data_IF_256030988310
#
_entry.id   IF_256030988310
#
_cell.length_a   1.000
_cell.length_b   1.000
_cell.length_c   1.000
_cell.angle_alpha   90.00
_cell.angle_beta   90.00
_cell.angle_gamma   90.00
#
_symmetry.space_group_name_H-M   'P 1'
#
loop_
_entity.id
_entity.type
_entity.pdbx_description
1 polymer ?
#
# COMPACT_ATOMS: atom_id res chain seq x y z
N UNK A 1 10.97 -13.48 20.52
CA UNK A 1 10.89 -13.01 18.76
C UNK A 1 9.42 -12.71 18.33
N UNK A 2 9.08 -11.72 18.38
CA UNK A 2 7.66 -11.62 17.82
C UNK A 2 7.68 -10.96 16.42
N UNK A 3 7.52 -11.65 15.37
CA UNK A 3 7.35 -11.81 13.89
C UNK A 3 6.58 -10.73 14.18
N UNK A 4 6.78 -9.76 13.37
CA UNK A 4 6.01 -8.38 13.40
C UNK A 4 5.47 -8.47 11.68
N UNK A 5 4.41 -8.71 11.55
CA UNK A 5 3.61 -8.48 10.63
C UNK A 5 2.97 -7.78 10.04
N UNK A 6 3.51 -6.48 8.89
CA UNK A 6 3.45 -5.17 8.27
C UNK A 6 1.61 -5.50 7.81
N UNK A 7 0.55 -5.22 8.01
CA UNK A 7 -0.32 -4.93 7.58
C UNK A 7 -0.74 -5.43 6.18
N UNK A 8 -1.01 -6.33 6.26
CA UNK A 8 -1.17 -7.52 5.16
C UNK A 8 -2.07 -6.85 4.05
N UNK A 9 -2.60 -5.61 3.89
CA UNK A 9 -2.97 -5.12 2.96
C UNK A 9 -2.07 -4.09 2.14
N UNK A 10 -0.88 -4.13 2.35
CA UNK A 10 0.10 -2.62 1.87
C UNK A 10 1.79 -3.50 1.17
N UNK A 11 1.74 -4.35 1.91
CA UNK A 11 2.96 -5.41 1.35
C UNK A 11 2.58 -6.66 0.42
N UNK A 12 1.48 -7.35 1.04
CA UNK A 12 0.97 -8.94 0.48
C UNK A 12 0.75 -8.51 -0.85
N UNK A 13 -0.26 -7.45 -1.46
CA UNK A 13 0.13 -7.53 -3.06
C UNK A 13 1.55 -7.62 -4.04
N UNK A 14 2.18 -7.60 -3.40
CA UNK A 14 3.86 -7.61 -3.65
C UNK A 14 4.57 -9.07 -3.98
N UNK A 15 3.83 -9.60 -3.19
CA UNK A 15 4.47 -11.27 -3.23
C UNK A 15 3.11 -12.34 -4.41
N UNK A 16 2.70 -11.42 -5.34
CA UNK A 16 2.20 -12.74 -6.76
C UNK A 16 3.26 -12.77 -7.72
N UNK A 17 3.91 -13.96 -7.73
CA UNK A 17 4.81 -14.53 -8.78
C UNK A 17 5.94 -13.32 -8.93
N UNK A 18 7.13 -14.13 -8.07
CA UNK A 18 8.27 -13.90 -8.66
C UNK A 18 9.32 -13.22 -7.99
N UNK A 19 8.75 -12.96 -6.64
CA UNK A 19 9.73 -11.64 -6.34
C UNK A 19 10.85 -12.69 -5.18
N UNK A 20 11.88 -12.30 -4.94
CA UNK A 20 13.07 -13.18 -3.63
C UNK A 20 12.44 -12.01 -3.08
N UNK A 21 11.82 -12.89 -1.82
CA UNK A 21 11.45 -12.03 -0.70
C UNK A 21 12.48 -12.64 0.33
N UNK A 22 13.90 -11.71 0.43
CA UNK A 22 14.80 -11.74 1.40
C UNK A 22 14.25 -11.27 2.60
N UNK A 23 14.11 -11.73 3.37
CA UNK A 23 13.75 -12.22 4.88
C UNK A 23 14.42 -10.92 5.19
N UNK A 24 14.59 -9.80 5.36
CA UNK A 24 15.90 -9.26 5.84
C UNK A 24 15.88 -8.31 7.32
N UNK A 25 16.75 -9.03 8.12
CA UNK A 25 16.68 -8.07 9.19
C UNK A 25 17.26 -6.60 8.91
N UNK A 26 16.44 -5.94 9.81
CA UNK A 26 16.78 -4.33 9.56
C UNK A 26 18.07 -4.23 9.94
N UNK A 27 18.68 -3.06 9.33
CA UNK A 27 20.16 -1.96 9.44
C UNK A 27 19.80 -1.67 10.50
N UNK A 28 20.61 -2.66 11.87
CA UNK A 28 20.57 -1.42 13.23
C UNK A 28 21.05 -0.52 13.05
N UNK A 29 20.62 0.76 13.21
CA UNK A 29 21.40 1.78 13.60
C UNK A 29 22.22 2.26 14.87
N UNK A 30 21.38 1.66 16.08
CA UNK A 30 21.68 1.79 17.54
C UNK A 30 20.43 2.41 18.31
N UNK A 31 20.40 2.64 19.52
CA UNK A 31 19.17 2.64 20.42
C UNK A 31 18.07 2.44 19.98
N UNK A 32 17.68 1.21 19.52
CA UNK A 32 16.97 0.64 19.19
C UNK A 32 16.07 1.01 17.93
N UNK A 33 16.73 1.96 17.21
CA UNK A 33 16.39 1.95 15.81
C UNK A 33 16.77 1.47 14.56
N UNK A 34 16.29 0.85 13.78
CA UNK A 34 16.40 -0.11 12.61
C UNK A 34 16.44 0.27 11.42
N UNK A 35 16.68 0.08 10.20
CA UNK A 35 15.81 0.70 8.68
C UNK A 35 15.89 -0.56 7.78
N UNK A 36 14.93 -0.30 7.10
CA UNK A 36 14.45 -1.87 6.00
C UNK A 36 14.69 -0.47 4.91
N UNK A 37 15.68 -0.73 4.17
CA UNK A 37 15.26 -0.61 2.48
C UNK A 37 15.24 -1.88 1.43
N UNK A 38 13.92 -1.42 0.68
CA UNK A 38 13.60 -2.64 -0.21
C UNK A 38 13.60 -2.14 -1.62
N UNK A 39 13.57 -3.06 -2.40
CA UNK A 39 13.42 -2.43 -4.03
C UNK A 39 12.40 -4.23 -4.50
N UNK A 40 11.13 -3.80 -4.87
CA UNK A 40 10.95 -4.50 -5.83
C UNK A 40 11.09 -4.66 -7.38
N UNK A 41 10.90 -5.75 -8.67
CA UNK A 41 10.50 -5.97 -9.72
C UNK A 41 9.47 -6.58 -9.96
N UNK A 42 8.74 -5.91 -11.09
CA UNK A 42 7.68 -7.30 -11.25
C UNK A 42 7.51 -6.99 -12.87
N UNK A 43 7.61 -8.37 -13.51
CA UNK A 43 7.46 -7.99 -14.90
C UNK A 43 6.04 -8.84 -15.42
N UNK A 44 4.98 -8.00 -15.79
CA UNK A 44 3.44 -8.72 -16.14
C UNK A 44 3.25 -8.67 -17.18
N UNK A 45 2.71 -10.01 -17.73
CA UNK A 45 2.06 -9.52 -19.62
C UNK A 45 0.62 -9.78 -19.53
N UNK A 46 0.02 -9.09 -19.63
CA UNK A 46 -1.44 -8.75 -19.95
C UNK A 46 -2.00 -8.83 -21.14
N UNK A 47 -2.88 -9.71 -21.61
CA UNK A 47 -3.04 -9.77 -22.85
C UNK A 47 -4.48 -9.01 -23.19
N UNK A 48 -4.80 -8.50 -21.95
CA UNK A 48 -6.06 -6.73 -22.03
C UNK A 48 -6.49 -6.11 -21.08
N UNK A 49 -5.20 -5.02 -21.43
CA UNK A 49 -5.41 -4.11 -20.31
C UNK A 49 -6.15 -3.39 -20.48
N UNK A 50 -7.21 -3.52 -21.23
CA UNK A 50 -8.49 -2.78 -21.38
C UNK A 50 -9.69 -3.11 -21.09
N UNK A 51 -9.48 -4.15 -20.54
CA UNK A 51 -10.98 -5.22 -20.92
C UNK A 51 -11.56 -5.30 -21.93
N UNK A 52 -11.01 -5.30 -22.92
CA UNK A 52 -12.24 -5.42 -24.03
C UNK A 52 -12.45 -6.61 -24.55
N UNK A 53 -13.66 -6.59 -25.64
CA UNK A 53 -13.66 -7.86 -25.98
C UNK A 53 -12.72 -8.72 -27.10
N UNK A 54 -12.76 -10.20 -26.91
CA UNK A 54 -11.93 -10.95 -27.32
C UNK A 54 -11.17 -10.57 -28.99
N UNK A 55 -12.29 -10.08 -29.64
CA UNK A 55 -11.63 -9.26 -31.37
C UNK A 55 -11.25 -7.99 -30.72
N UNK A 56 -10.83 -7.45 -30.03
CA UNK A 56 -9.83 -6.06 -30.14
C UNK A 56 -9.39 -5.85 -28.58
N UNK A 57 -8.56 -7.26 -28.24
CA UNK A 57 -8.17 -6.90 -27.25
C UNK A 57 -6.37 -6.24 -27.32
N UNK A 58 -6.06 -5.63 -26.21
CA UNK A 58 -4.75 -4.64 -26.17
C UNK A 58 -3.93 -5.35 -25.23
N UNK A 59 -3.14 -5.84 -26.01
CA UNK A 59 -1.87 -6.38 -24.74
C UNK A 59 -0.89 -5.40 -24.51
N UNK A 60 -0.40 -5.74 -23.49
CA UNK A 60 0.77 -4.59 -22.74
C UNK A 60 1.75 -5.69 -21.82
N UNK A 61 3.15 -5.48 -22.08
CA UNK A 61 4.29 -5.76 -21.09
C UNK A 61 3.82 -4.83 -19.77
N UNK A 62 3.89 -5.28 -18.71
CA UNK A 62 4.04 -3.89 -17.50
C UNK A 62 5.08 -4.34 -17.01
N UNK A 63 6.16 -3.46 -16.61
CA UNK A 63 7.00 -3.46 -16.01
C UNK A 63 7.27 -2.52 -14.70
N UNK A 64 6.95 -2.84 -13.55
CA UNK A 64 6.75 -2.31 -12.13
C UNK A 64 8.00 -2.44 -11.18
N UNK A 65 8.22 -1.38 -11.08
CA UNK A 65 9.77 -1.11 -9.88
C UNK A 65 9.37 0.03 -8.75
N UNK A 66 9.68 -0.80 -7.93
CA UNK A 66 8.91 -0.84 -6.26
C UNK A 66 9.99 -0.21 -5.30
N UNK A 67 10.74 0.76 -5.44
CA UNK A 67 11.52 1.40 -4.35
C UNK A 67 10.94 1.38 -3.32
N UNK A 68 11.31 0.96 -1.53
CA UNK A 68 10.60 1.25 -0.29
C UNK A 68 11.89 1.64 0.63
N UNK A 69 11.50 2.06 2.23
CA UNK A 69 12.55 2.45 2.98
C UNK A 69 11.28 2.46 4.06
N UNK A 70 11.72 1.76 5.28
CA UNK A 70 11.10 1.15 6.66
C UNK A 70 11.96 1.67 7.46
N UNK A 71 11.68 2.48 8.52
CA UNK A 71 12.32 2.71 9.57
C UNK A 71 11.45 2.30 10.50
N UNK A 72 12.17 1.50 12.05
CA UNK A 72 11.36 1.10 13.33
C UNK A 72 12.34 1.79 14.42
N UNK A 73 11.89 2.47 15.57
CA UNK A 73 12.32 2.54 16.58
C UNK A 73 11.41 2.02 17.68
N UNK A 74 12.25 0.87 18.34
CA UNK A 74 12.17 0.16 19.90
C UNK A 74 12.56 0.95 20.88
N UNK A 75 11.65 1.84 21.75
CA UNK A 75 11.86 1.72 22.99
C UNK A 75 11.27 1.21 24.06
N UNK A 76 11.47 0.11 23.77
CA UNK A 76 10.46 -0.89 24.93
C UNK A 76 9.11 -0.95 25.20
N UNK A 77 8.31 -0.04 25.53
CA UNK A 77 7.15 0.06 26.00
C UNK A 77 6.50 0.77 24.68
N UNK A 78 6.88 1.40 23.79
CA UNK A 78 6.59 2.08 22.46
C UNK A 78 7.37 1.92 21.28
N UNK A 79 6.81 1.19 19.93
CA UNK A 79 7.78 0.76 19.27
C UNK A 79 6.89 2.29 18.04
N UNK A 80 7.66 2.89 16.96
CA UNK A 80 7.64 3.69 16.28
C UNK A 80 7.85 3.48 14.85
N UNK A 81 6.98 3.34 13.96
CA UNK A 81 7.63 2.83 12.68
C UNK A 81 6.68 4.07 11.43
N UNK A 82 7.90 4.25 10.51
CA UNK A 82 7.05 4.99 9.11
C UNK A 82 8.16 4.41 7.74
N UNK A 83 7.08 4.10 7.42
CA UNK A 83 7.62 3.75 5.74
C UNK A 83 7.68 5.05 4.60
N UNK A 84 8.19 4.38 3.72
CA UNK A 84 8.03 5.42 2.28
C UNK A 84 8.32 4.49 1.22
N UNK A 85 7.31 4.80 0.00
CA UNK A 85 7.64 3.76 -1.10
C UNK A 85 7.38 4.57 -2.49
N UNK A 86 7.44 4.40 -3.47
CA UNK A 86 7.14 4.98 -4.55
C UNK A 86 7.09 3.55 -5.56
N UNK A 87 6.23 3.65 -5.99
CA UNK A 87 5.63 2.37 -7.76
C UNK A 87 5.98 3.04 -8.80
N UNK A 88 6.75 2.99 -9.76
CA UNK A 88 6.84 3.20 -11.24
C UNK A 88 6.03 1.66 -11.96
N UNK A 89 5.19 2.04 -12.31
CA UNK A 89 4.63 0.97 -13.68
C UNK A 89 5.01 2.05 -14.80
N UNK A 90 5.32 1.08 -16.13
CA UNK A 90 5.57 1.32 -17.56
C UNK A 90 4.94 0.52 -18.39
N UNK A 91 4.19 0.60 -19.29
CA UNK A 91 3.76 -0.23 -20.17
C UNK A 91 4.49 -0.01 -21.67
N UNK A 92 4.39 -1.24 -22.44
CA UNK A 92 5.23 -1.24 -23.13
C UNK A 92 4.11 -1.33 -24.29
N UNK A 93 2.99 -1.07 -24.40
CA UNK A 93 1.93 -0.48 -25.20
C UNK A 93 1.51 0.74 -25.38
N UNK A 94 1.21 1.86 -24.35
CA UNK A 94 1.21 3.13 -23.94
C UNK A 94 2.02 3.76 -22.97
N UNK A 95 2.53 4.60 -23.35
CA UNK A 95 2.92 5.28 -22.52
C UNK A 95 2.32 6.24 -21.94
N UNK A 96 0.79 6.46 -22.36
CA UNK A 96 0.00 7.37 -21.21
C UNK A 96 -0.58 6.40 -20.33
N UNK A 97 -0.31 5.02 -20.10
CA UNK A 97 -0.75 4.35 -19.11
C UNK A 97 0.50 4.37 -18.11
N UNK A 98 1.74 4.75 -17.88
CA UNK A 98 2.85 4.88 -17.30
C UNK A 98 2.00 5.80 -15.85
N UNK A 99 2.76 5.36 -14.79
CA UNK A 99 2.08 6.07 -13.60
C UNK A 99 3.40 5.78 -12.80
N UNK A 100 2.98 6.28 -11.67
CA UNK A 100 3.70 6.86 -10.61
C UNK A 100 3.34 6.90 -9.43
N UNK A 101 2.99 6.23 -8.50
CA UNK A 101 2.48 5.71 -7.38
C UNK A 101 3.27 6.49 -5.99
N UNK A 102 2.97 6.85 -4.88
CA UNK A 102 3.85 7.21 -3.54
C UNK A 102 3.28 6.94 -2.62
N UNK A 103 3.26 6.50 -1.61
CA UNK A 103 3.03 6.69 -0.19
C UNK A 103 4.12 7.04 1.13
N UNK A 104 3.28 7.19 2.44
CA UNK A 104 3.49 7.17 3.49
C UNK A 104 2.80 6.37 4.67
N UNK A 105 3.39 5.62 5.43
CA UNK A 105 2.98 5.11 6.31
C UNK A 105 3.67 5.58 7.85
N UNK A 106 2.88 5.98 8.54
CA UNK A 106 3.21 5.41 10.04
C UNK A 106 2.75 5.01 10.99
N UNK A 107 3.21 4.37 11.71
CA UNK A 107 2.53 3.31 12.58
C UNK A 107 3.11 3.77 14.36
N UNK A 108 2.53 3.66 15.30
CA UNK A 108 2.92 3.48 16.47
C UNK A 108 2.28 2.43 17.58
N UNK A 109 2.61 1.27 18.43
CA UNK A 109 2.00 0.82 19.24
C UNK A 109 2.81 1.33 20.67
N UNK A 110 2.02 1.42 21.74
CA UNK A 110 2.54 2.10 23.28
C UNK A 110 2.03 1.03 24.13
N UNK A 111 2.81 0.67 24.81
CA UNK A 111 2.42 0.14 26.00
C UNK A 111 1.90 1.04 26.85
N UNK A 112 0.95 1.37 27.77
CA UNK A 112 1.06 2.34 28.48
C UNK A 112 1.37 2.17 30.05
N UNK A 113 0.44 0.76 30.02
CA UNK A 113 1.19 -0.48 30.99
C UNK A 113 0.54 -1.75 30.53
N UNK A 114 1.32 -2.77 31.77
CA UNK A 114 0.39 -4.27 31.57
C UNK A 114 -0.78 -4.78 31.28
N UNK A 115 -1.62 -3.55 31.09
CA UNK A 115 -2.92 -4.21 30.79
C UNK A 115 -3.55 -3.01 29.59
N UNK A 116 -3.04 -1.71 29.29
CA UNK A 116 -3.42 -0.85 28.48
C UNK A 116 -2.44 -0.50 27.14
N UNK A 117 -2.64 -0.97 26.17
CA UNK A 117 -2.10 -0.54 24.56
C UNK A 117 -3.08 -0.07 23.99
N UNK A 118 -2.43 0.75 23.40
CA UNK A 118 -2.74 1.49 22.02
C UNK A 118 -1.79 1.38 20.73
N UNK A 119 -2.70 0.90 19.79
CA UNK A 119 -1.80 0.99 18.53
C UNK A 119 -2.34 1.97 17.57
N UNK A 120 -2.19 2.62 17.11
CA UNK A 120 -2.48 3.78 16.00
C UNK A 120 -1.65 3.40 13.97
N UNK A 121 -1.88 3.83 13.21
CA UNK A 121 -1.42 3.92 12.36
C UNK A 121 -2.08 5.19 11.07
N UNK A 122 -1.22 5.47 10.37
CA UNK A 122 -1.74 6.89 9.15
C UNK A 122 -1.12 6.22 8.02
N UNK A 123 -1.77 6.17 6.92
CA UNK A 123 -1.31 6.36 5.61
C UNK A 123 -1.85 7.01 4.15
N UNK A 124 -1.33 7.75 3.69
CA UNK A 124 -1.05 8.86 2.82
C UNK A 124 -0.91 8.36 1.51
N UNK A 125 -1.50 8.16 0.76
CA UNK A 125 -0.88 7.56 -0.71
C UNK A 125 -1.71 8.70 -2.10
N UNK A 126 -0.53 8.45 -2.67
CA UNK A 126 -1.39 8.77 -4.13
C UNK A 126 -0.91 7.69 -5.10
N UNK A 127 -2.48 7.57 -5.58
CA UNK A 127 -2.32 6.19 -6.28
C UNK A 127 -3.05 6.47 -7.53
N UNK A 128 -3.50 5.38 -8.58
CA UNK A 128 -4.31 5.27 -10.05
C UNK A 128 -4.93 4.24 -10.01
N UNK A 129 -6.27 4.60 -10.29
CA UNK A 129 -7.00 3.34 -11.03
C UNK A 129 -6.37 2.89 -12.59
N UNK A 130 -5.84 1.90 -13.07
CA UNK A 130 -5.91 1.90 -14.34
C UNK A 130 -6.61 1.95 -15.58
N UNK A 131 -6.52 2.46 -16.39
CA UNK A 131 -7.58 2.38 -17.65
C UNK A 131 -7.72 1.10 -18.00
N UNK A 132 -8.79 0.68 -17.94
CA UNK A 132 -9.80 -0.53 -18.05
C UNK A 132 -9.77 -1.23 -16.75
N UNK A 133 -9.54 -0.88 -15.33
CA UNK A 133 -9.94 -1.29 -14.05
C UNK A 133 -10.80 -0.15 -13.74
N UNK A 134 -11.52 -0.88 -12.28
CA UNK A 134 -12.69 -0.04 -11.59
C UNK A 134 -13.92 0.09 -12.61
N UNK A 135 -14.09 1.69 -12.95
CA UNK A 135 -15.25 2.38 -13.36
C UNK A 135 -15.15 2.46 -14.87
N UNK A 136 -14.10 2.31 -15.46
CA UNK A 136 -13.98 2.48 -16.97
C UNK A 136 -13.02 1.69 -17.51
N UNK A 137 -14.10 0.60 -18.42
CA UNK A 137 -13.76 -0.82 -19.22
C UNK A 137 -13.71 -0.75 -20.59
N UNK A 138 -12.84 -1.20 -21.52
CA UNK A 138 -13.65 -1.77 -22.48
C UNK A 138 -13.61 0.04 -23.91
N UNK A 139 -14.26 0.24 -24.31
CA UNK A 139 -14.05 1.20 -25.10
C UNK A 139 -14.23 2.62 -24.29
N UNK A 140 -14.52 2.74 -23.21
CA UNK A 140 -14.69 3.60 -22.74
C UNK A 140 -13.17 3.91 -22.58
N UNK A 141 -12.34 3.01 -21.89
CA UNK A 141 -11.36 3.19 -21.60
C UNK A 141 -10.09 3.66 -22.54
N UNK A 142 -10.57 3.31 -23.85
CA UNK A 142 -9.73 3.89 -24.80
C UNK A 142 -10.17 5.26 -24.62
N UNK A 143 -11.63 5.65 -24.69
CA UNK A 143 -11.65 7.50 -24.91
C UNK A 143 -10.71 8.44 -23.52
N UNK A 144 -10.25 7.74 -22.37
CA UNK A 144 -9.28 8.48 -21.31
C UNK A 144 -8.36 8.31 -21.89
N UNK A 145 -7.15 9.38 -21.65
CA UNK A 145 -5.94 9.96 -22.06
C UNK A 145 -5.14 8.96 -21.04
N UNK A 146 -5.03 9.18 -19.62
CA UNK A 146 -4.73 8.93 -18.44
C UNK A 146 -5.48 8.25 -17.63
N UNK A 147 -4.56 7.40 -16.82
CA UNK A 147 -5.12 6.48 -15.54
C UNK A 147 -5.99 7.92 -14.39
N UNK A 148 -7.44 7.07 -13.67
CA UNK A 148 -7.66 7.56 -12.79
C UNK A 148 -6.72 7.91 -11.65
N UNK A 149 -6.29 9.08 -11.35
CA UNK A 149 -5.63 9.47 -10.10
C UNK A 149 -6.42 10.05 -8.79
N UNK A 150 -6.11 9.27 -7.65
CA UNK A 150 -6.64 9.71 -6.72
C UNK A 150 -5.62 9.70 -5.19
N UNK A 151 -6.11 10.72 -4.10
CA UNK A 151 -5.12 10.50 -2.44
C UNK A 151 -6.46 9.80 -2.17
N UNK A 152 -5.26 9.13 -1.36
CA UNK A 152 -5.81 7.79 -0.36
C UNK A 152 -5.51 8.59 1.31
N UNK A 153 -6.42 8.43 2.04
CA UNK A 153 -6.35 8.67 3.39
C UNK A 153 -6.77 7.34 4.14
N UNK A 154 -6.00 6.83 5.19
CA UNK A 154 -6.20 5.66 6.17
C UNK A 154 -5.96 5.98 7.36
N UNK A 155 -6.82 5.59 8.20
CA UNK A 155 -6.59 5.82 9.84
C UNK A 155 -6.98 4.67 10.90
N UNK A 156 -6.09 4.14 11.61
CA UNK A 156 -6.46 2.79 12.07
C UNK A 156 -6.11 3.16 13.58
N UNK A 157 -6.79 2.81 14.06
CA UNK A 157 -6.54 3.21 15.53
C UNK A 157 -7.33 2.20 16.77
N UNK A 158 -6.43 1.41 17.73
CA UNK A 158 -6.96 0.52 18.82
C UNK A 158 -6.73 0.39 20.14
N UNK A 159 -7.78 0.31 20.79
CA UNK A 159 -7.08 0.61 22.24
C UNK A 159 -7.62 -1.21 23.02
N UNK A 160 -6.38 -1.57 23.38
CA UNK A 160 -6.94 -3.11 24.19
C UNK A 160 -6.50 -3.08 25.43
N UNK A 161 -7.27 -3.39 26.14
CA UNK A 161 -7.66 -3.75 27.68
C UNK A 161 -7.14 -4.66 28.15
N UNK A 162 -6.26 -5.25 29.05
CA UNK A 162 -5.93 -6.75 29.18
C UNK A 162 -4.61 -7.23 29.23
N UNK A 163 -4.17 -8.33 30.00
CA UNK A 163 -2.67 -8.52 30.14
C UNK A 163 -2.58 -9.59 28.58
N UNK A 164 -1.27 -9.66 28.60
CA UNK A 164 -0.98 -11.35 27.77
C UNK A 164 -1.13 -12.66 28.43
N UNK A 165 -1.58 -12.54 29.98
CA UNK A 165 -1.70 -13.66 30.88
C UNK A 165 -3.16 -13.92 31.13
N UNK A 166 -3.95 -12.40 31.03
CA UNK A 166 -5.38 -12.57 31.32
C UNK A 166 -6.16 -13.76 30.72
N UNK A 167 -7.13 -13.57 31.17
CA UNK A 167 -8.22 -14.91 30.53
C UNK A 167 -9.25 -14.27 29.45
N UNK A 168 -8.97 -13.04 29.39
CA UNK A 168 -9.79 -12.81 28.39
C UNK A 168 -9.00 -11.12 27.91
N UNK A 169 -8.97 -10.70 26.95
CA UNK A 169 -8.74 -9.43 26.21
C UNK A 169 -9.95 -8.97 25.93
N UNK A 170 -10.04 -7.23 26.11
CA UNK A 170 -10.83 -6.50 25.15
C UNK A 170 -10.52 -5.35 24.38
N UNK A 171 -10.55 -5.46 23.15
CA UNK A 171 -10.32 -4.40 22.06
C UNK A 171 -11.24 -3.64 20.98
N UNK A 172 -11.28 -2.62 21.03
CA UNK A 172 -11.77 -1.76 20.66
C UNK A 172 -10.96 -0.63 19.69
N UNK A 173 -11.73 -0.63 18.30
CA UNK A 173 -11.02 -0.27 16.90
C UNK A 173 -11.90 0.75 16.27
N UNK A 174 -11.00 1.44 15.79
CA UNK A 174 -11.87 2.65 14.81
C UNK A 174 -10.66 2.92 13.49
N UNK A 175 -11.68 2.81 12.45
CA UNK A 175 -11.21 2.96 10.83
C UNK A 175 -11.88 3.79 10.54
N UNK A 176 -10.49 4.97 9.15
CA UNK A 176 -11.19 6.24 8.75
C UNK A 176 -10.63 5.96 7.52
N UNK A 177 -11.29 5.87 6.57
CA UNK A 177 -11.03 5.83 4.84
C UNK A 177 -11.63 7.19 3.92
N UNK A 178 -10.70 7.07 3.28
CA UNK A 178 -10.93 8.51 2.45
C UNK A 178 -10.33 8.38 1.06
N UNK A 179 -10.66 8.75 -0.03
CA UNK A 179 -10.54 8.46 -1.41
C UNK A 179 -11.10 9.91 -2.15
N UNK A 180 -10.09 10.33 -2.67
CA UNK A 180 -10.17 11.49 -3.58
C UNK A 180 -9.72 11.36 -4.75
N UNK A 181 -10.71 11.96 -6.27
CA UNK A 181 -10.00 11.94 -7.11
C UNK A 181 -9.29 12.92 -8.06
N UNK A 182 -8.38 13.30 -8.71
CA UNK A 182 -7.71 14.29 -9.02
C UNK A 182 -7.72 14.54 -10.17
N UNK A 183 -8.51 13.75 -11.41
CA UNK A 183 -8.92 13.63 -12.71
C UNK A 183 -9.96 12.61 -13.09
N UNK A 184 -10.12 12.94 -14.53
CA UNK A 184 -11.09 12.49 -15.03
C UNK A 184 -12.79 12.19 -14.16
N UNK A 185 -13.12 13.78 -14.39
CA UNK A 185 -13.86 13.62 -13.64
C UNK A 185 -15.79 13.68 -14.26
N UNK A 186 -15.94 12.53 -14.70
CA UNK A 186 -17.22 12.12 -15.35
C UNK A 186 -18.06 12.65 -14.78
N UNK A 187 -19.39 13.73 -15.41
CA UNK A 187 -20.40 14.32 -14.74
C UNK A 187 -20.53 14.30 -13.01
N UNK A 188 -19.38 14.65 -12.00
CA UNK A 188 -19.38 15.30 -11.01
C UNK A 188 -20.03 14.21 -9.82
N UNK A 189 -19.73 13.12 -10.25
CA UNK A 189 -19.88 11.73 -9.34
C UNK A 189 -18.87 11.07 -8.62
N UNK A 190 -17.94 11.38 -8.93
CA UNK A 190 -16.21 10.61 -7.86
C UNK A 190 -16.40 11.60 -6.79
N UNK A 191 -16.80 11.60 -5.86
CA UNK A 191 -16.36 11.92 -4.59
C UNK A 191 -16.63 10.88 -3.21
#
# INVERSE_FOLDING_TARGET
MKAWMLPAGAVATMLSTGAFAVERDGIPLGSGVSVYPAVGLEVTDNDNVYLQPEETQTSSTITKVTPALGVEADMGQTVLRAALFAEKGSYSEDENDDYTDTGIILGGDFELNSRHQVAAEAQFRNEHDARGAGTVEGAEALGLRDPDRYDETIYDGSYTYGSSSALFNITAGLNRYQKSYKNNFVNGTRD
#
